data_IF_727288371120
#
_entry.id   IF_727288371120
#
_cell.length_a   1.000
_cell.length_b   1.000
_cell.length_c   1.000
_cell.angle_alpha   90.00
_cell.angle_beta   90.00
_cell.angle_gamma   90.00
#
_symmetry.space_group_name_H-M   'P 1'
#
loop_
_entity.id
_entity.type
_entity.pdbx_description
1 polymer ?
#
# COMPACT_ATOMS: atom_id res chain seq x y z
N UNK A 1 1.24 11.88 -12.99
CA UNK A 1 2.03 10.76 -12.89
C UNK A 1 0.85 9.70 -12.80
N UNK A 2 -0.62 9.58 -12.66
CA UNK A 2 -1.28 8.35 -12.76
C UNK A 2 -0.60 7.06 -13.36
N UNK A 3 -0.43 7.60 -14.36
CA UNK A 3 0.49 5.89 -15.74
C UNK A 3 1.36 5.83 -15.61
N UNK A 4 2.42 6.36 -14.95
CA UNK A 4 3.59 5.81 -14.56
C UNK A 4 3.54 4.45 -13.83
N UNK A 5 3.38 4.36 -12.53
CA UNK A 5 3.37 3.38 -11.76
C UNK A 5 2.66 2.04 -12.98
N UNK A 6 1.19 2.27 -13.50
CA UNK A 6 1.00 0.77 -13.79
C UNK A 6 2.04 0.63 -15.73
N UNK A 7 2.72 1.43 -16.27
CA UNK A 7 3.38 1.37 -17.09
C UNK A 7 4.59 0.14 -16.93
N UNK A 8 5.80 0.72 -15.37
CA UNK A 8 6.63 0.61 -14.49
C UNK A 8 6.14 -1.18 -14.52
N UNK A 9 5.07 -1.22 -13.78
CA UNK A 9 4.65 -2.78 -13.56
C UNK A 9 4.34 -3.61 -14.93
N UNK A 10 3.47 -3.23 -15.85
CA UNK A 10 3.14 -3.68 -16.99
C UNK A 10 4.41 -3.98 -17.93
N UNK A 11 5.53 -3.39 -17.68
CA UNK A 11 6.93 -3.17 -19.02
C UNK A 11 7.63 -4.45 -17.66
N UNK A 12 7.44 -4.74 -16.28
CA UNK A 12 8.05 -5.54 -15.34
C UNK A 12 9.37 -4.59 -15.22
N UNK A 13 9.48 -3.09 -15.21
CA UNK A 13 10.46 -2.63 -14.79
C UNK A 13 10.87 -1.88 -13.58
N UNK A 14 11.20 -2.97 -12.95
CA UNK A 14 11.72 -3.31 -11.25
C UNK A 14 12.52 -1.43 -10.94
N UNK A 15 13.42 -1.57 -11.51
CA UNK A 15 14.06 -0.32 -11.21
C UNK A 15 13.45 0.55 -10.99
N UNK A 16 12.82 1.35 -12.53
CA UNK A 16 11.71 2.50 -12.41
C UNK A 16 10.68 2.06 -11.10
N UNK A 17 9.83 1.27 -10.98
CA UNK A 17 9.36 0.93 -10.12
C UNK A 17 9.47 1.49 -8.55
N UNK A 18 10.55 0.42 -7.99
CA UNK A 18 11.20 1.17 -7.20
C UNK A 18 12.11 3.09 -7.12
N UNK A 19 12.41 3.42 -8.14
CA UNK A 19 12.35 4.96 -8.22
C UNK A 19 10.89 5.51 -8.34
N UNK A 20 9.89 5.24 -8.76
CA UNK A 20 8.87 5.79 -8.59
C UNK A 20 8.43 6.01 -7.03
N UNK A 21 8.59 4.53 -6.53
CA UNK A 21 7.42 4.25 -5.13
C UNK A 21 8.77 4.94 -4.22
N UNK A 22 9.92 5.36 -4.44
CA UNK A 22 11.00 6.38 -3.39
C UNK A 22 10.23 7.70 -3.07
N UNK A 23 9.66 8.25 -3.94
CA UNK A 23 9.09 9.39 -3.30
C UNK A 23 7.92 9.55 -2.52
N UNK A 24 8.20 10.10 -1.46
CA UNK A 24 6.59 10.33 -0.33
C UNK A 24 6.16 10.92 -1.13
N UNK A 25 5.68 11.67 -2.29
CA UNK A 25 4.24 11.97 -2.61
C UNK A 25 4.30 11.36 -3.59
N UNK A 26 4.35 9.85 -3.91
CA UNK A 26 3.71 9.36 -4.65
C UNK A 26 2.61 8.60 -4.58
N UNK A 27 1.49 8.40 -5.20
CA UNK A 27 0.43 7.61 -4.67
C UNK A 27 0.39 6.69 -5.87
N UNK A 28 0.49 5.30 -4.74
CA UNK A 28 0.86 4.16 -4.67
C UNK A 28 -0.57 3.46 -5.52
N UNK A 29 -1.98 3.78 -5.15
CA UNK A 29 -2.72 3.10 -5.56
C UNK A 29 -3.63 3.88 -7.25
N UNK A 30 -3.10 4.77 -7.57
CA UNK A 30 -3.88 5.13 -8.78
C UNK A 30 -4.62 4.46 -9.65
N UNK A 31 -6.00 4.38 -10.22
CA UNK A 31 -6.28 3.89 -10.49
C UNK A 31 -6.53 4.22 -12.31
N UNK A 32 -6.51 3.15 -13.05
CA UNK A 32 -6.45 3.53 -14.52
C UNK A 32 -8.02 3.74 -15.17
N UNK A 33 -7.94 4.09 -16.38
CA UNK A 33 -9.25 4.33 -16.55
C UNK A 33 -10.07 3.86 -17.29
N UNK A 34 -9.49 2.49 -17.61
CA UNK A 34 -10.35 1.34 -18.70
C UNK A 34 -10.62 0.83 -17.97
N UNK A 35 -10.33 0.06 -17.13
CA UNK A 35 -10.17 -1.08 -15.87
C UNK A 35 -11.02 -0.63 -14.47
N UNK A 36 -10.39 0.81 -13.91
CA UNK A 36 -10.41 0.91 -11.96
C UNK A 36 -9.56 0.36 -11.75
N UNK A 37 -8.19 -0.39 -12.40
CA UNK A 37 -7.09 -1.38 -11.67
C UNK A 37 -6.49 -0.52 -11.10
N UNK A 38 -5.45 -0.61 -10.05
CA UNK A 38 -4.76 -0.10 -9.45
C UNK A 38 -3.06 -1.11 -10.07
N UNK A 39 -2.16 -0.12 -9.56
CA UNK A 39 -0.77 -1.24 -9.94
C UNK A 39 -1.02 -2.43 -9.14
N UNK A 40 -1.32 -2.91 -8.13
CA UNK A 40 -1.65 -3.92 -7.79
C UNK A 40 -2.04 -4.95 -8.96
N UNK A 41 -3.46 -4.95 -8.99
CA UNK A 41 -3.99 -5.69 -9.86
C UNK A 41 -3.24 -6.03 -11.14
N UNK A 42 -2.93 -5.16 -11.62
CA UNK A 42 -1.82 -5.59 -12.70
C UNK A 42 -0.50 -5.90 -12.26
N UNK A 43 0.02 -6.33 -11.55
CA UNK A 43 0.66 -6.78 -11.01
C UNK A 43 0.78 -8.55 -10.64
N UNK A 44 -0.52 -8.60 -9.82
CA UNK A 44 -1.12 -9.95 -9.61
C UNK A 44 -0.94 -10.94 -11.22
N UNK A 45 -1.73 -10.23 -12.36
CA UNK A 45 -1.71 -10.90 -13.59
C UNK A 45 -0.26 -11.26 -14.78
N UNK A 46 0.64 -10.41 -14.00
CA UNK A 46 2.01 -10.69 -14.43
C UNK A 46 2.37 -12.56 -14.58
N UNK A 47 2.68 -13.09 -15.75
CA UNK A 47 2.62 -14.39 -16.16
C UNK A 47 4.15 -14.99 -15.26
N UNK A 48 5.02 -13.88 -15.20
CA UNK A 48 6.90 -14.30 -14.79
C UNK A 48 6.68 -14.49 -13.20
N UNK A 49 6.65 -15.38 -12.31
CA UNK A 49 6.29 -15.69 -11.09
C UNK A 49 7.59 -14.77 -10.14
N UNK A 50 9.00 -14.93 -10.18
CA UNK A 50 9.53 -14.29 -9.99
C UNK A 50 9.33 -12.65 -9.84
N UNK A 51 8.95 -12.27 -10.90
CA UNK A 51 8.82 -10.84 -11.39
C UNK A 51 7.49 -10.38 -10.59
N UNK A 52 6.75 -11.22 -10.80
CA UNK A 52 5.16 -10.49 -10.15
C UNK A 52 5.34 -11.02 -8.54
N UNK A 53 6.23 -11.79 -7.90
CA UNK A 53 6.80 -12.17 -6.58
C UNK A 53 7.07 -10.15 -6.40
N UNK A 54 8.17 -9.99 -6.82
CA UNK A 54 9.03 -8.97 -6.13
C UNK A 54 7.82 -7.67 -6.35
N UNK A 55 7.05 -7.81 -7.78
CA UNK A 55 6.67 -5.85 -7.65
C UNK A 55 5.09 -6.17 -6.93
N UNK A 56 4.97 -7.14 -6.53
CA UNK A 56 3.49 -7.34 -5.63
C UNK A 56 4.75 -6.86 -4.21
N UNK A 57 5.49 -7.79 -3.45
CA UNK A 57 6.10 -7.14 -2.20
C UNK A 57 6.48 -5.42 -2.78
N UNK A 58 6.68 -5.15 -3.39
CA UNK A 58 7.40 -3.74 -3.46
C UNK A 58 6.25 -2.73 -3.07
N UNK A 59 5.28 -2.93 -3.90
CA UNK A 59 3.75 -2.15 -3.93
C UNK A 59 3.34 -2.11 -2.42
N UNK A 60 3.53 -3.83 -1.70
CA UNK A 60 2.95 -3.93 -0.34
C UNK A 60 3.78 -3.42 0.59
N UNK A 61 4.87 -3.38 0.09
CA UNK A 61 6.00 -2.42 1.22
C UNK A 61 5.40 -1.24 0.89
N UNK A 62 5.41 -0.69 -0.02
CA UNK A 62 4.83 1.01 -0.20
C UNK A 62 3.66 1.77 0.42
N UNK A 63 2.89 0.34 0.97
CA UNK A 63 1.61 0.64 1.54
C UNK A 63 0.51 0.56 0.57
N UNK A 64 0.34 -0.31 -0.79
CA UNK A 64 -0.61 -0.16 -1.43
C UNK A 64 -2.11 -0.92 -0.75
N UNK A 65 -3.04 -0.43 -1.12
CA UNK A 65 -4.11 -0.92 -0.81
C UNK A 65 -4.78 -1.70 -1.24
N UNK A 66 -4.94 -3.01 -0.52
CA UNK A 66 -5.52 -4.68 -1.50
C UNK A 66 -6.75 -5.13 -1.12
N UNK A 67 -7.62 -3.97 -0.73
CA UNK A 67 -9.06 -3.50 -0.93
C UNK A 67 -9.40 -3.02 -1.85
N UNK A 68 -8.99 -2.56 -2.46
CA UNK A 68 -9.53 -1.76 -3.88
C UNK A 68 -10.04 -2.43 -4.76
N UNK A 69 -11.36 -2.16 -5.51
CA UNK A 69 -11.88 -3.02 -6.11
C UNK A 69 -11.78 -2.22 -7.70
N UNK A 70 -11.52 -2.82 -8.30
CA UNK A 70 -11.55 -2.72 -10.32
C UNK A 70 -12.86 -2.62 -10.48
N UNK A 71 -13.72 -2.50 -12.21
CA UNK A 71 -14.17 -2.19 -12.82
C UNK A 71 -15.81 -3.40 -12.30
N UNK A 72 -14.77 -4.58 -12.18
CA UNK A 72 -15.80 -5.82 -12.12
C UNK A 72 -15.73 -6.37 -10.75
N UNK A 73 -15.64 -5.20 -10.06
CA UNK A 73 -15.75 -5.24 -8.58
C UNK A 73 -15.05 -6.39 -8.13
N UNK A 74 -14.01 -6.37 -8.73
CA UNK A 74 -12.89 -7.73 -7.89
C UNK A 74 -11.43 -6.83 -7.28
N UNK A 75 -11.31 -7.36 -6.25
CA UNK A 75 -9.46 -7.30 -5.30
C UNK A 75 -8.63 -7.62 -6.18
N UNK A 76 -7.03 -7.23 -5.87
CA UNK A 76 -6.17 -8.11 -6.49
C UNK A 76 -5.87 -9.12 -6.04
N UNK A 77 -6.50 -9.52 -5.32
CA UNK A 77 -6.49 -11.02 -4.58
C UNK A 77 -7.50 -12.04 -5.16
N UNK A 78 -8.69 -11.42 -5.75
CA UNK A 78 -9.43 -12.34 -6.25
C UNK A 78 -9.08 -12.44 -8.63
N UNK A 79 -8.42 -11.77 -8.30
CA UNK A 79 -7.77 -12.29 -9.82
C UNK A 79 -6.43 -13.56 -10.04
N UNK A 80 -6.31 -13.32 -8.43
CA UNK A 80 -5.08 -14.75 -8.10
C UNK A 80 -6.03 -16.18 -8.86
N UNK A 81 -4.92 -16.94 -9.41
CA UNK A 81 -5.57 -18.02 -9.69
C UNK A 81 -4.95 -18.75 -8.05
N UNK A 82 -6.00 -19.79 -8.07
CA UNK A 82 -6.59 -20.88 -6.50
C UNK A 82 -5.08 -21.02 -6.11
N UNK A 83 -4.16 -21.41 -7.24
CA UNK A 83 -2.56 -21.88 -6.68
C UNK A 83 -1.85 -21.40 -6.19
N UNK A 84 -1.71 -19.90 -6.19
CA UNK A 84 -1.12 -18.76 -5.92
C UNK A 84 -0.82 -18.75 -4.32
N UNK A 85 -0.78 -19.45 -3.63
CA UNK A 85 -0.80 -19.56 -2.34
C UNK A 85 0.45 -18.54 -1.51
N UNK A 86 1.41 -18.19 -2.12
CA UNK A 86 2.39 -17.27 -1.86
C UNK A 86 1.99 -15.82 -1.97
N UNK A 87 1.59 -15.26 -2.54
CA UNK A 87 1.17 -13.64 -2.92
C UNK A 87 -0.33 -13.51 -2.19
N UNK A 88 -1.28 -14.89 -2.27
CA UNK A 88 -2.01 -14.34 -1.28
C UNK A 88 -1.41 -14.52 0.51
N UNK A 89 -0.38 -15.43 0.50
CA UNK A 89 -0.07 -14.92 1.87
C UNK A 89 0.50 -13.65 2.12
N UNK A 90 1.04 -13.58 1.11
CA UNK A 90 1.87 -11.63 1.03
C UNK A 90 0.82 -10.47 1.62
N UNK A 91 -0.47 -10.72 1.01
CA UNK A 91 -1.73 -9.82 0.77
C UNK A 91 -2.46 -9.67 1.98
N UNK A 92 -2.20 -10.99 2.56
CA UNK A 92 -3.18 -11.36 4.00
C UNK A 92 -2.60 -10.89 5.24
N UNK A 93 -0.75 -11.00 4.75
CA UNK A 93 0.16 -10.51 5.99
C UNK A 93 0.12 -8.82 6.20
N UNK A 94 0.06 -8.33 4.85
CA UNK A 94 -0.36 -6.94 4.69
C UNK A 94 -1.23 -6.30 5.39
N UNK A 95 -2.30 -6.61 4.97
CA UNK A 95 -3.73 -6.49 5.63
C UNK A 95 -3.81 -6.41 7.19
N UNK A 96 -3.03 -7.61 7.98
CA UNK A 96 -2.95 -7.36 8.99
C UNK A 96 -2.12 -6.48 9.55
N UNK A 97 -1.38 -6.07 9.19
CA UNK A 97 -0.42 -5.41 9.55
C UNK A 97 -0.74 -3.90 9.60
N UNK A 98 -1.75 -3.71 8.46
CA UNK A 98 -2.48 -2.15 8.46
C UNK A 98 -3.32 -1.88 10.09
N UNK A 99 -3.96 -3.48 10.13
CA UNK A 99 -5.10 -3.21 11.29
C UNK A 99 -4.59 -2.92 13.09
N UNK A 100 -2.93 -3.23 13.25
CA UNK A 100 -2.40 -2.76 14.40
C UNK A 100 -2.17 -1.40 14.47
N UNK A 101 -1.12 -0.30 13.23
CA UNK A 101 -0.54 0.72 13.30
C UNK A 101 -1.83 1.75 13.74
N UNK A 102 -3.05 1.75 14.01
CA UNK A 102 -3.93 3.11 14.59
C UNK A 102 -4.11 3.12 15.63
N UNK A 103 -3.75 2.22 16.41
CA UNK A 103 -4.33 2.66 17.56
C UNK A 103 -3.19 2.49 19.23
N UNK A 104 -1.93 3.11 18.39
CA UNK A 104 -0.90 3.35 19.83
C UNK A 104 -0.96 5.04 20.00
N UNK A 105 -1.60 5.49 19.35
CA UNK A 105 -1.56 7.03 19.90
C UNK A 105 -2.37 7.74 20.94
N UNK A 106 -1.97 6.85 22.18
CA UNK A 106 -2.39 6.74 23.64
C UNK A 106 -2.14 8.60 23.53
N UNK A 107 -3.11 9.55 23.74
CA UNK A 107 -3.36 10.99 24.21
C UNK A 107 -2.55 11.29 25.33
N UNK A 108 -1.03 11.71 25.17
CA UNK A 108 -0.66 12.19 26.89
C UNK A 108 -1.36 13.27 27.22
N UNK A 109 -2.52 13.65 27.55
CA UNK A 109 -3.30 14.39 28.01
C UNK A 109 -2.76 14.25 30.00
N UNK A 110 -2.51 16.14 30.38
CA UNK A 110 -3.04 16.31 31.49
C UNK A 110 -1.29 15.98 32.52
N UNK A 111 -0.59 17.52 32.45
CA UNK A 111 -0.01 17.92 33.27
C UNK A 111 0.17 19.38 33.55
N UNK A 112 -1.19 19.26 34.59
CA UNK A 112 -1.66 20.71 35.13
C UNK A 112 -0.60 21.39 36.09
N UNK A 113 -0.31 22.90 34.93
CA UNK A 113 0.54 24.05 35.69
C UNK A 113 0.61 24.37 36.86
N UNK A 114 0.73 23.98 38.05
CA UNK A 114 0.42 24.60 39.22
C UNK A 114 0.38 26.05 39.28
N UNK A 115 -0.49 26.38 39.75
CA UNK A 115 -0.52 28.26 40.12
C UNK A 115 0.47 28.24 41.17
N UNK A 116 1.64 29.33 40.73
CA UNK A 116 2.67 30.00 41.55
C UNK A 116 2.41 31.71 41.05
N UNK A 117 1.52 32.34 42.02
CA UNK A 117 1.22 33.75 41.52
C UNK A 117 1.01 34.15 43.53
N UNK A 118 1.89 34.27 43.93
CA UNK A 118 1.82 35.23 45.41
C UNK A 118 2.95 35.66 45.74
N UNK A 119 2.61 37.33 46.04
CA UNK A 119 3.44 38.19 46.90
C UNK A 119 4.15 37.38 48.06
N UNK A 120 5.35 38.32 48.56
CA UNK A 120 5.10 39.80 49.30
C UNK A 120 6.38 40.26 49.20
N UNK A 121 6.36 41.58 49.38
CA UNK A 121 7.47 42.69 49.75
C UNK A 121 8.92 42.82 49.55
#
# INVERSE_FOLDING_TARGET
MRVALHNAVSHGSTDVLEHILSHEECDVDPINTIEKATPLHLAVKIEHIALRRHIVESLLEAGADTRIKDRYKQTAMDLLPPEETEIRNLIRKSQAQESVSHDDIANYDDGDGSAGSGSEE
#
